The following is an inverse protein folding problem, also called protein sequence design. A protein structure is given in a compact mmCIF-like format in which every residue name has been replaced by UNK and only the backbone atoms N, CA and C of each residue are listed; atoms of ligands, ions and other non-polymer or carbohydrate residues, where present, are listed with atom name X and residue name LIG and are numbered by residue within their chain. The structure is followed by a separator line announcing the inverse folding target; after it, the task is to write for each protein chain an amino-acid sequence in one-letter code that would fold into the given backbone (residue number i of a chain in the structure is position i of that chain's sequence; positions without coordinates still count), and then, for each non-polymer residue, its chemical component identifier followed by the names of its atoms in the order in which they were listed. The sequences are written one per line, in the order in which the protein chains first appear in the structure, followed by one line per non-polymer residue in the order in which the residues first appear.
data_IF_648900871393
#
_entry.id   IF_648900871393
#
_cell.length_a   1.000
_cell.length_b   1.000
_cell.length_c   1.000
_cell.angle_alpha   90.00
_cell.angle_beta   90.00
_cell.angle_gamma   90.00
#
_symmetry.space_group_name_H-M   'P 1'
#
loop_
_entity.id
_entity.type
_entity.pdbx_description
1 polymer ?
#
# COMPACT_ATOMS: atom_id res chain seq x y z
N UNK A 1 -76.72 -0.33 -8.17
CA UNK A 1 -76.09 -0.43 -7.24
C UNK A 1 -74.85 -0.25 -7.67
N UNK A 2 -73.66 0.80 -7.12
CA UNK A 2 -72.85 1.19 -7.45
C UNK A 2 -71.71 0.10 -7.08
N UNK A 3 -70.67 -0.11 -7.98
CA UNK A 3 -69.78 -0.83 -7.64
C UNK A 3 -68.60 0.18 -7.46
N UNK A 4 -67.86 0.12 -6.15
CA UNK A 4 -67.25 0.67 -5.60
C UNK A 4 -65.69 -0.15 -6.30
N UNK A 5 -64.76 0.72 -7.54
CA UNK A 5 -63.51 0.33 -7.38
C UNK A 5 -62.31 0.52 -6.40
N UNK A 6 -61.86 -0.10 -5.69
CA UNK A 6 -60.89 -0.08 -4.47
C UNK A 6 -59.90 0.57 -5.40
N UNK A 7 -59.12 1.46 -5.25
CA UNK A 7 -57.99 1.90 -5.82
C UNK A 7 -56.66 1.25 -4.74
N UNK A 8 -55.61 0.22 -4.74
CA UNK A 8 -55.19 -0.10 -3.65
C UNK A 8 -53.71 0.37 -4.16
N UNK A 9 -53.37 1.53 -3.38
CA UNK A 9 -52.01 2.17 -3.42
C UNK A 9 -50.75 1.48 -3.41
N UNK A 10 -50.32 0.81 -4.18
CA UNK A 10 -48.82 0.33 -3.24
C UNK A 10 -47.95 1.07 -3.47
N UNK A 11 -47.53 1.72 -1.96
CA UNK A 11 -47.19 2.41 -1.62
C UNK A 11 -45.56 1.74 -1.54
N UNK A 12 -45.00 1.62 -2.44
CA UNK A 12 -43.45 1.04 -3.00
C UNK A 12 -42.54 2.12 -1.79
N UNK A 13 -42.35 1.43 -0.42
CA UNK A 13 -41.73 1.89 0.18
C UNK A 13 -39.89 2.16 -0.35
N UNK A 14 -39.82 3.30 -0.76
CA UNK A 14 -38.54 3.81 -1.36
C UNK A 14 -37.50 3.84 0.19
N UNK A 15 -37.10 2.76 -0.10
CA UNK A 15 -35.88 2.04 1.08
C UNK A 15 -34.85 3.23 0.81
N UNK A 16 -34.58 4.36 1.30
CA UNK A 16 -33.51 5.09 1.00
C UNK A 16 -32.36 4.26 1.52
N UNK A 17 -31.55 3.58 0.74
CA UNK A 17 -30.22 2.85 1.32
C UNK A 17 -29.23 3.55 1.39
N UNK A 18 -28.91 3.67 2.95
CA UNK A 18 -27.81 4.33 3.56
C UNK A 18 -26.30 3.78 2.80
N UNK A 19 -25.95 5.44 2.36
CA UNK A 19 -24.93 5.15 1.65
C UNK A 19 -24.00 4.05 2.81
N UNK A 20 -22.93 2.84 2.44
CA UNK A 20 -22.63 1.95 2.91
C UNK A 20 -20.86 3.24 3.31
N UNK A 21 -20.70 2.80 5.18
CA UNK A 21 -20.19 3.19 5.86
C UNK A 21 -18.52 2.98 4.90
N UNK A 22 -17.83 4.25 4.57
CA UNK A 22 -16.17 4.14 3.99
C UNK A 22 -15.59 2.64 4.83
N UNK A 23 -14.88 1.79 4.49
CA UNK A 23 -14.45 0.92 5.77
C UNK A 23 -12.89 1.90 6.23
N UNK A 24 -12.65 1.15 7.21
CA UNK A 24 -11.47 1.46 7.80
C UNK A 24 -10.43 0.76 6.70
N UNK A 25 -9.37 1.62 6.45
CA UNK A 25 -7.96 1.20 6.16
C UNK A 25 -7.00 1.18 6.37
N UNK A 26 -6.52 0.16 6.86
CA UNK A 26 -4.67 0.09 7.72
C UNK A 26 -4.02 -0.43 6.40
N UNK A 27 -2.85 0.71 6.56
CA UNK A 27 -1.54 -0.14 5.73
C UNK A 27 -0.28 -0.62 7.00
N UNK A 28 -0.46 -1.94 6.71
CA UNK A 28 0.55 -2.61 7.95
C UNK A 28 2.31 -2.80 6.92
N UNK A 29 3.11 -1.88 7.14
CA UNK A 29 4.06 -1.92 6.19
C UNK A 29 5.38 -2.22 7.89
N UNK A 30 5.83 -3.33 7.08
CA UNK A 30 7.28 -3.68 7.71
C UNK A 30 8.79 -3.55 7.16
N UNK A 31 9.94 -2.95 7.64
CA UNK A 31 11.10 -2.29 7.15
C UNK A 31 11.76 -3.68 6.95
N UNK A 32 12.36 -3.87 5.52
CA UNK A 32 13.35 -4.70 5.42
C UNK A 32 12.83 -6.06 5.52
N UNK A 33 11.76 -6.22 5.63
CA UNK A 33 10.90 -7.70 5.40
C UNK A 33 11.09 -8.31 4.27
N UNK A 34 11.98 -9.23 4.10
CA UNK A 34 12.06 -10.13 2.97
C UNK A 34 10.83 -10.85 2.60
N UNK A 35 11.04 -11.86 1.31
CA UNK A 35 10.06 -12.33 0.82
C UNK A 35 9.28 -13.97 1.47
N UNK A 36 10.38 -14.49 2.30
CA UNK A 36 10.57 -15.58 2.99
C UNK A 36 10.86 -15.44 4.39
N UNK A 37 10.62 -13.74 4.64
CA UNK A 37 10.74 -13.87 6.50
C UNK A 37 9.76 -13.88 7.07
N UNK A 38 8.86 -15.23 6.61
CA UNK A 38 7.70 -15.00 6.91
C UNK A 38 6.66 -16.88 7.06
N UNK A 39 6.35 -17.38 8.11
CA UNK A 39 5.89 -18.49 8.05
C UNK A 39 4.67 -18.61 7.01
N UNK A 40 4.67 -17.82 6.49
CA UNK A 40 3.52 -17.76 5.09
C UNK A 40 4.32 -18.42 4.41
N UNK A 41 3.66 -19.71 2.99
CA UNK A 41 4.53 -19.52 2.10
C UNK A 41 4.27 -18.62 0.91
N UNK A 42 4.96 -18.06 0.17
CA UNK A 42 4.54 -17.19 -1.31
C UNK A 42 5.55 -17.36 -2.13
N UNK A 43 6.48 -18.45 -2.00
CA UNK A 43 6.68 -19.79 -3.06
C UNK A 43 5.89 -20.45 -3.91
N UNK A 44 5.94 -21.14 -4.54
CA UNK A 44 4.81 -22.34 -4.79
C UNK A 44 5.20 -23.42 -4.02
N UNK A 45 6.70 -24.04 -3.54
CA UNK A 45 7.27 -24.57 -2.23
C UNK A 45 7.74 -23.95 -1.11
N UNK A 46 7.45 -24.77 -0.09
CA UNK A 46 7.48 -24.52 1.15
C UNK A 46 9.21 -24.61 1.67
N UNK A 47 9.65 -23.39 1.90
CA UNK A 47 11.41 -23.38 2.20
C UNK A 47 11.71 -23.58 3.41
N UNK A 48 12.68 -23.87 4.20
CA UNK A 48 13.28 -23.75 5.43
C UNK A 48 12.88 -22.46 5.99
N UNK A 49 13.01 -21.38 5.45
CA UNK A 49 12.68 -19.95 6.25
C UNK A 49 11.16 -20.64 6.84
N UNK A 50 10.00 -21.06 6.11
CA UNK A 50 8.65 -20.87 6.04
C UNK A 50 8.50 -21.50 7.86
N UNK A 51 9.47 -23.14 7.82
CA UNK A 51 9.43 -23.39 8.91
C UNK A 51 10.10 -23.32 10.18
N UNK A 52 11.57 -22.00 10.19
CA UNK A 52 11.96 -21.64 11.17
C UNK A 52 10.91 -20.23 11.65
N UNK A 53 10.31 -19.63 11.04
CA UNK A 53 9.87 -18.26 11.30
C UNK A 53 8.31 -18.86 11.98
N UNK A 54 8.27 -17.64 12.89
CA UNK A 54 6.47 -17.73 13.94
C UNK A 54 5.79 -16.67 13.55
N UNK A 55 4.73 -16.65 12.08
CA UNK A 55 4.44 -15.37 12.08
C UNK A 55 2.61 -15.91 11.89
N UNK A 56 2.16 -16.41 12.88
CA UNK A 56 0.82 -17.65 12.90
C UNK A 56 -0.47 -15.76 12.70
N UNK A 57 -0.01 -14.51 13.52
CA UNK A 57 -1.27 -13.71 12.61
C UNK A 57 -0.78 -13.03 11.03
N UNK A 58 0.22 -13.65 10.68
CA UNK A 58 0.02 -13.60 8.77
C UNK A 58 -0.18 -14.51 8.23
N UNK A 59 -0.32 -15.96 9.06
CA UNK A 59 -0.75 -16.72 8.25
C UNK A 59 -2.41 -16.95 8.71
N UNK A 60 -2.95 -16.54 9.83
CA UNK A 60 -4.12 -16.14 10.18
C UNK A 60 -4.75 -14.80 8.69
N UNK A 61 -4.28 -13.89 8.97
CA UNK A 61 -4.45 -13.05 7.33
C UNK A 61 -4.68 -13.22 6.34
N UNK A 62 -3.41 -14.39 6.00
CA UNK A 62 -3.64 -14.98 4.17
C UNK A 62 -4.86 -15.64 4.27
N UNK A 63 -5.29 -16.49 5.59
CA UNK A 63 -5.79 -17.63 5.11
C UNK A 63 -7.30 -17.01 4.70
N UNK A 64 -7.52 -15.47 5.17
CA UNK A 64 -8.98 -14.74 5.58
C UNK A 64 -8.82 -13.21 4.03
N UNK A 65 -7.64 -13.17 3.12
CA UNK A 65 -8.06 -12.47 2.52
C UNK A 65 -7.02 -13.30 1.02
N UNK A 66 -6.17 -12.20 0.46
CA UNK A 66 -5.44 -12.57 -0.78
C UNK A 66 -4.07 -12.13 -1.22
N UNK A 67 -2.99 -13.26 -0.79
CA UNK A 67 -1.59 -13.06 -1.14
C UNK A 67 -1.39 -12.61 -2.68
N UNK A 68 -0.44 -11.69 -2.54
CA UNK A 68 0.42 -11.29 -3.76
C UNK A 68 1.79 -12.27 -3.99
N UNK A 69 1.80 -13.32 -4.25
CA UNK A 69 3.39 -13.90 -4.86
C UNK A 69 4.13 -13.15 -5.76
N UNK A 70 3.89 -11.99 -6.25
CA UNK A 70 4.62 -11.06 -7.14
C UNK A 70 4.68 -9.65 -7.21
N UNK A 71 4.46 -9.19 -5.59
CA UNK A 71 4.54 -7.71 -5.52
C UNK A 71 5.86 -6.96 -5.31
N UNK A 72 6.23 -6.48 -6.21
CA UNK A 72 7.25 -5.28 -5.78
C UNK A 72 7.59 -3.98 -5.05
N UNK A 73 8.99 -3.70 -4.81
CA UNK A 73 8.70 -2.39 -4.26
C UNK A 73 10.62 -1.41 -4.83
N UNK A 74 10.74 -0.26 -4.65
CA UNK A 74 12.15 -0.07 -4.82
C UNK A 74 13.33 -0.92 -3.82
N UNK A 75 14.19 -1.20 -3.96
CA UNK A 75 15.37 -1.91 -3.84
C UNK A 75 16.02 -1.08 -2.18
N UNK A 76 15.57 -0.14 -1.91
CA UNK A 76 15.48 1.25 -0.39
C UNK A 76 14.66 1.83 -0.28
N UNK A 77 14.93 1.87 1.61
CA UNK A 77 13.32 2.10 1.63
C UNK A 77 12.92 3.33 1.82
N UNK A 78 13.64 4.67 1.56
CA UNK A 78 12.99 5.77 1.27
C UNK A 78 12.20 6.10 -0.17
N UNK A 79 12.89 5.67 -1.71
CA UNK A 79 11.64 5.90 -2.85
C UNK A 79 10.70 4.97 -2.85
N UNK A 80 10.44 3.78 -1.63
CA UNK A 80 9.09 2.51 -1.30
C UNK A 80 8.73 3.24 -1.15
N UNK A 81 8.79 4.15 0.23
CA UNK A 81 7.59 4.74 1.11
C UNK A 81 7.46 6.08 0.18
N UNK A 82 7.76 7.00 -0.46
CA UNK A 82 7.88 7.93 -0.60
C UNK A 82 6.43 7.58 -2.04
N UNK A 83 6.65 6.25 -2.61
CA UNK A 83 6.02 6.40 -3.75
C UNK A 83 5.06 5.64 -2.93
N UNK A 84 4.86 4.99 -2.26
CA UNK A 84 3.40 4.40 -1.30
C UNK A 84 2.35 5.80 -0.80
N UNK A 85 3.39 6.75 -0.26
CA UNK A 85 2.66 8.42 0.16
C UNK A 85 1.86 8.62 -1.05
N UNK A 86 2.72 8.92 -2.38
CA UNK A 86 2.68 9.61 -3.08
C UNK A 86 1.59 8.81 -4.73
N UNK A 87 1.31 7.64 -4.71
CA UNK A 87 1.73 7.14 -5.70
C UNK A 87 1.99 6.94 -6.90
N UNK A 88 3.33 7.67 -6.76
CA UNK A 88 3.83 8.25 -8.00
C UNK A 88 5.45 6.83 -8.12
N UNK A 89 5.71 6.84 -9.32
CA UNK A 89 7.27 5.80 -9.24
C UNK A 89 8.42 6.95 -8.71
N UNK A 90 9.81 6.20 -8.32
CA UNK A 90 10.80 6.66 -8.01
C UNK A 90 11.54 7.81 -8.85
N UNK A 91 11.28 7.62 -10.44
CA UNK A 91 11.66 8.32 -11.17
C UNK A 91 11.02 9.96 -11.25
N UNK A 92 9.30 10.12 -10.78
CA UNK A 92 9.16 11.31 -10.94
C UNK A 92 8.85 11.65 -9.44
N UNK A 93 9.21 11.41 -8.44
CA UNK A 93 9.32 12.22 -7.50
C UNK A 93 10.74 12.27 -6.96
N UNK A 94 11.80 11.60 -7.85
CA UNK A 94 13.35 11.94 -7.63
C UNK A 94 13.90 11.67 -5.89
N UNK A 95 13.31 10.90 -5.46
CA UNK A 95 13.55 10.33 -4.05
C UNK A 95 14.23 8.79 -4.70
N UNK A 96 15.52 8.36 -5.20
CA UNK A 96 15.84 7.06 -5.49
C UNK A 96 16.79 6.36 -4.42
N UNK A 97 17.00 6.82 -3.53
CA UNK A 97 18.09 6.39 -2.30
C UNK A 97 17.62 7.04 -1.34
N UNK A 98 18.46 6.22 -0.17
CA UNK A 98 17.88 6.30 0.85
C UNK A 98 18.45 7.72 1.49
N UNK A 99 17.88 8.49 2.77
CA UNK A 99 18.34 9.46 3.81
C UNK A 99 19.02 9.41 4.88
N UNK A 100 20.11 9.95 5.00
CA UNK A 100 21.10 9.66 6.18
C UNK A 100 20.76 11.28 7.00
N UNK A 101 21.49 12.10 6.36
CA UNK A 101 21.64 13.89 6.50
C UNK A 101 20.73 14.50 5.41
N UNK A 102 20.26 15.53 6.44
CA UNK A 102 19.39 16.74 5.66
C UNK A 102 20.15 16.72 4.21
N UNK A 103 20.46 17.37 3.17
CA UNK A 103 21.13 17.70 1.71
C UNK A 103 22.11 16.77 1.74
N UNK A 104 22.40 15.43 2.19
CA UNK A 104 23.56 14.46 1.73
C UNK A 104 23.46 13.64 0.93
N UNK A 105 24.63 13.05 0.46
CA UNK A 105 24.07 12.66 -0.59
C UNK A 105 25.12 11.06 -0.61
N UNK A 106 23.68 9.95 -0.72
CA UNK A 106 24.29 8.42 -0.17
C UNK A 106 24.37 7.86 -1.05
N UNK A 107 24.50 8.15 -2.51
CA UNK A 107 24.79 7.41 -3.55
C UNK A 107 26.46 6.74 -3.78
N UNK A 108 26.59 6.03 -4.83
CA UNK A 108 28.12 5.88 -4.59
C UNK A 108 28.95 7.16 -4.73
N UNK A 109 30.38 6.70 -4.41
CA UNK A 109 31.50 7.83 -4.77
C UNK A 109 31.72 8.05 -6.05
N UNK A 110 31.47 7.51 -6.99
CA UNK A 110 31.54 7.82 -8.86
C UNK A 110 30.89 8.60 -8.84
N UNK A 111 30.78 8.98 -10.04
CA UNK A 111 30.09 10.44 -11.22
C UNK A 111 29.08 9.34 -11.43
N UNK A 112 28.89 7.81 -12.07
CA UNK A 112 28.44 7.01 -12.85
C UNK A 112 26.75 6.66 -11.29
N UNK A 113 27.32 6.26 -10.19
CA UNK A 113 26.79 6.02 -9.02
C UNK A 113 26.00 7.23 -7.99
N UNK A 114 26.50 8.60 -8.90
CA UNK A 114 25.84 9.72 -7.82
C UNK A 114 24.27 9.85 -8.81
N UNK A 115 23.37 9.74 -7.35
CA UNK A 115 22.18 10.46 -8.46
C UNK A 115 22.41 12.18 -9.33
N UNK A 116 21.55 11.99 -9.99
CA UNK A 116 21.16 13.80 -10.89
C UNK A 116 21.33 14.55 -9.37
N UNK A 117 22.56 16.10 -10.12
CA UNK A 117 22.41 16.75 -8.70
C UNK A 117 21.43 17.83 -7.91
N UNK A 118 19.88 17.49 -9.14
CA UNK A 118 18.75 18.16 -8.83
C UNK A 118 17.60 17.50 -8.29
N UNK A 119 17.95 16.30 -8.10
CA UNK A 119 17.55 15.35 -7.49
C UNK A 119 17.05 15.03 -6.14
N UNK A 120 15.89 15.00 -5.66
CA UNK A 120 15.24 14.99 -3.82
C UNK A 120 16.28 13.97 -2.96
N UNK A 121 17.02 14.65 -2.44
CA UNK A 121 17.80 14.39 -1.51
C UNK A 121 17.57 13.67 0.30
N UNK A 122 16.35 14.53 0.01
CA UNK A 122 15.92 14.77 1.50
C UNK A 122 14.22 13.81 1.86
N UNK A 123 14.46 12.89 0.86
CA UNK A 123 13.22 12.21 1.08
C UNK A 123 11.91 12.69 0.50
N UNK A 124 10.68 12.22 1.06
CA UNK A 124 9.64 13.06 1.31
C UNK A 124 9.36 14.18 0.76
N UNK A 125 9.02 15.26 0.04
CA UNK A 125 8.91 16.43 0.16
C UNK A 125 7.48 17.17 0.73
N UNK A 126 7.76 18.60 1.77
CA UNK A 126 6.78 18.91 2.42
C UNK A 126 5.53 19.35 1.48
N UNK A 127 5.91 19.79 0.27
CA UNK A 127 4.83 20.25 -0.56
C UNK A 127 4.42 19.13 -1.39
N UNK A 128 4.25 17.39 -1.01
CA UNK A 128 3.81 16.45 -1.47
C UNK A 128 2.74 16.43 -1.21
N UNK A 129 1.52 16.15 -2.38
CA UNK A 129 -0.20 15.37 -2.09
C UNK A 129 0.44 13.90 -1.76
N UNK A 130 -0.36 13.47 -0.76
CA UNK A 130 -0.29 12.39 0.06
C UNK A 130 -1.46 11.19 -0.50
N UNK A 131 -1.39 10.16 -0.37
CA UNK A 131 -2.88 9.18 -0.45
C UNK A 131 -3.61 9.37 0.88
N UNK A 132 -2.85 9.74 1.93
CA UNK A 132 -3.81 10.07 3.40
C UNK A 132 -4.64 11.66 3.31
N UNK A 133 -3.98 12.53 2.66
CA UNK A 133 -4.32 13.64 2.16
C UNK A 133 -5.55 13.84 1.09
N UNK A 134 -5.54 12.89 0.53
CA UNK A 134 -6.77 12.37 -0.85
C UNK A 134 -7.75 11.48 0.06
N UNK A 135 -7.00 10.66 0.56
CA UNK A 135 -8.29 9.80 1.39
C UNK A 135 -9.03 10.80 2.46
#
# INVERSE_FOLDING_TARGET
MKRALGIFAFLLGCHAFAAPKPPNIVLFLVDDMGWQDTSVPFHSERTPFNDHFRTPNMERLAKQGVKFTQAYAAAVCSPTRTSIMTGQNPIRHQVTNWTLNKDGETSGKTARLQAPVNWKRNGLQPDAITLPKLL
#
